data_IF_147259355737
#
_entry.id   IF_147259355737
#
_cell.length_a   1.000
_cell.length_b   1.000
_cell.length_c   1.000
_cell.angle_alpha   90.00
_cell.angle_beta   90.00
_cell.angle_gamma   90.00
#
_symmetry.space_group_name_H-M   'P 1'
#
loop_
_entity.id
_entity.type
_entity.pdbx_description
1 polymer ?
#
# COMPACT_ATOMS: atom_id res chain seq x y z
N UNK A 1 -13.69 1.87 -6.79
CA UNK A 1 -13.22 1.26 -5.90
C UNK A 1 -12.13 1.02 -5.55
N UNK A 2 -11.15 2.33 -5.09
CA UNK A 2 -9.61 2.16 -4.65
C UNK A 2 -9.87 1.13 -3.54
N UNK A 3 -8.96 -0.30 -4.66
CA UNK A 3 -8.48 -1.75 -3.56
C UNK A 3 -7.44 -1.35 -2.67
N UNK A 4 -6.17 -0.51 -3.01
CA UNK A 4 -5.35 0.20 -2.29
C UNK A 4 -5.02 1.40 -2.18
N UNK A 5 -4.41 2.04 -1.00
CA UNK A 5 -4.10 3.71 -0.99
C UNK A 5 -2.07 3.60 -1.22
N UNK A 6 -1.68 2.10 -1.53
CA UNK A 6 -0.04 2.00 -1.62
C UNK A 6 0.51 2.53 -3.03
N UNK A 7 0.04 3.30 -3.78
CA UNK A 7 -0.04 3.38 -5.37
C UNK A 7 -0.12 4.81 -5.23
N UNK A 8 0.18 6.00 -4.04
CA UNK A 8 -0.08 7.49 -4.77
C UNK A 8 0.98 8.13 -5.21
N UNK A 9 1.14 8.73 -6.41
CA UNK A 9 2.41 8.98 -6.88
C UNK A 9 2.88 10.22 -5.73
N UNK A 10 1.86 10.87 -5.38
CA UNK A 10 2.14 12.21 -5.07
C UNK A 10 3.27 12.62 -3.71
N UNK A 11 3.51 11.23 -3.28
CA UNK A 11 4.66 11.42 -2.43
C UNK A 11 5.76 11.62 -2.57
N UNK A 12 6.71 10.42 -3.77
CA UNK A 12 7.46 10.20 -4.63
C UNK A 12 7.71 11.64 -5.91
N UNK A 13 6.34 12.19 -5.49
CA UNK A 13 6.82 13.66 -6.75
C UNK A 13 7.46 14.67 -6.26
N UNK A 14 6.56 14.89 -4.77
CA UNK A 14 6.96 16.04 -4.00
C UNK A 14 8.30 15.78 -3.79
N UNK A 15 9.24 14.55 -3.32
CA UNK A 15 10.29 14.29 -2.56
C UNK A 15 11.61 14.79 -4.09
N UNK A 16 11.13 14.25 -5.90
CA UNK A 16 11.70 14.57 -6.37
C UNK A 16 11.89 16.36 -6.79
N UNK A 17 10.71 16.89 -6.56
CA UNK A 17 10.74 18.03 -6.75
C UNK A 17 11.36 18.64 -5.83
N UNK A 18 11.58 18.25 -4.42
CA UNK A 18 12.52 18.63 -2.96
C UNK A 18 14.01 18.58 -3.61
N UNK A 19 14.21 17.41 -4.22
CA UNK A 19 15.80 17.18 -4.22
C UNK A 19 15.88 18.07 -5.78
N UNK A 20 15.16 18.39 -6.67
CA UNK A 20 15.42 19.48 -7.79
C UNK A 20 15.74 20.88 -7.23
N UNK A 21 14.66 21.29 -6.04
CA UNK A 21 15.28 22.75 -5.37
C UNK A 21 16.57 22.68 -4.53
N UNK A 22 17.07 21.12 -3.84
CA UNK A 22 18.20 21.15 -3.04
C UNK A 22 19.35 21.46 -3.96
N UNK A 23 19.26 21.22 -5.61
CA UNK A 23 20.33 20.41 -6.76
C UNK A 23 20.36 21.46 -7.19
N UNK A 24 19.50 22.73 -7.74
CA UNK A 24 19.64 23.97 -7.83
C UNK A 24 18.80 23.39 -9.89
N UNK A 25 18.28 22.50 -9.74
CA UNK A 25 17.97 21.81 -11.42
C UNK A 25 16.42 22.94 -11.15
N UNK A 26 15.76 22.68 -12.59
CA UNK A 26 14.35 23.84 -13.22
C UNK A 26 13.34 22.47 -13.00
N UNK A 27 12.61 23.03 -12.09
CA UNK A 27 11.01 22.31 -11.62
C UNK A 27 10.26 21.45 -12.78
N UNK A 28 10.30 22.87 -13.94
CA UNK A 28 9.77 22.26 -15.32
C UNK A 28 10.42 21.14 -16.00
N UNK A 29 11.56 21.50 -15.71
CA UNK A 29 12.38 20.19 -16.45
C UNK A 29 12.50 19.10 -15.79
N UNK A 30 12.35 18.91 -14.39
CA UNK A 30 12.40 17.83 -13.44
C UNK A 30 10.66 17.38 -13.51
N UNK A 31 9.35 18.43 -13.85
CA UNK A 31 8.18 18.02 -14.02
C UNK A 31 8.17 16.87 -15.46
N UNK A 32 8.64 17.57 -16.45
CA UNK A 32 8.61 16.89 -17.48
C UNK A 32 9.92 15.60 -17.74
N UNK A 33 10.81 15.74 -16.94
CA UNK A 33 11.63 14.42 -16.68
C UNK A 33 10.65 13.55 -16.25
N UNK A 34 9.94 13.25 -15.18
CA UNK A 34 9.02 12.72 -14.36
C UNK A 34 7.80 12.00 -15.33
N UNK A 35 7.14 12.96 -16.54
CA UNK A 35 6.32 12.54 -17.02
C UNK A 35 6.43 11.33 -18.27
N UNK A 36 7.81 11.77 -18.87
CA UNK A 36 8.43 10.94 -19.45
C UNK A 36 8.93 9.23 -18.60
N UNK A 37 9.40 9.43 -17.97
CA UNK A 37 9.28 8.39 -16.77
C UNK A 37 8.59 7.43 -16.81
N UNK A 38 7.34 8.35 -16.45
CA UNK A 38 5.92 7.59 -16.22
C UNK A 38 5.31 6.89 -17.19
N UNK A 39 5.62 7.53 -18.32
CA UNK A 39 4.89 7.08 -19.82
C UNK A 39 5.95 5.84 -19.96
N UNK A 40 7.04 5.91 -20.21
CA UNK A 40 8.03 4.81 -20.67
C UNK A 40 7.94 3.71 -19.42
N UNK A 41 7.63 4.01 -18.23
CA UNK A 41 7.59 3.00 -16.91
C UNK A 41 5.92 2.22 -17.81
N UNK A 42 5.16 3.03 -17.47
CA UNK A 42 3.97 2.30 -18.05
C UNK A 42 4.38 1.47 -19.13
N UNK A 43 5.01 1.71 -20.11
CA UNK A 43 4.64 0.54 -21.34
C UNK A 43 5.87 -0.32 -20.95
N UNK A 44 7.01 0.44 -20.21
CA UNK A 44 8.36 -1.31 -20.21
C UNK A 44 7.31 -2.16 -18.96
N UNK A 45 6.64 -1.64 -18.09
CA UNK A 45 5.50 -2.54 -17.01
C UNK A 45 4.59 -3.33 -17.31
N UNK A 46 4.01 -3.15 -18.65
CA UNK A 46 3.06 -3.32 -19.45
C UNK A 46 3.32 -4.78 -20.07
N UNK A 47 4.64 -4.37 -20.57
CA UNK A 47 5.12 -5.29 -21.63
C UNK A 47 6.10 -6.42 -20.79
N UNK A 48 7.15 -5.83 -19.72
CA UNK A 48 7.18 -7.16 -19.21
C UNK A 48 6.12 -8.50 -18.50
N UNK A 49 5.13 -7.39 -17.89
CA UNK A 49 4.17 -8.06 -17.39
C UNK A 49 3.63 -9.14 -18.16
N UNK A 50 3.52 -8.66 -19.43
CA UNK A 50 3.00 -9.62 -20.66
C UNK A 50 4.31 -10.58 -20.86
N UNK A 51 5.42 -10.49 -20.96
CA UNK A 51 6.67 -11.29 -21.47
C UNK A 51 6.42 -12.33 -20.33
N UNK A 52 6.38 -12.25 -18.96
CA UNK A 52 6.63 -12.62 -18.03
C UNK A 52 5.46 -13.49 -17.99
N UNK A 53 3.98 -13.44 -18.07
CA UNK A 53 2.88 -13.92 -18.39
C UNK A 53 2.95 -15.01 -19.33
N UNK A 54 3.01 -14.60 -20.59
CA UNK A 54 3.24 -15.75 -22.12
C UNK A 54 4.30 -16.62 -21.42
N UNK A 55 5.16 -16.18 -21.10
CA UNK A 55 6.37 -17.27 -21.16
C UNK A 55 6.68 -18.17 -19.73
N UNK A 56 5.51 -18.17 -18.35
CA UNK A 56 5.49 -18.88 -17.74
C UNK A 56 4.02 -19.48 -17.32
N UNK A 57 3.19 -19.18 -18.40
CA UNK A 57 1.83 -19.32 -18.02
C UNK A 57 1.47 -18.58 -16.57
N UNK A 58 0.42 -17.76 -17.24
CA UNK A 58 -0.26 -17.16 -15.64
C UNK A 58 -0.89 -18.57 -14.66
N UNK A 59 -1.46 -19.16 -15.21
CA UNK A 59 -2.14 -20.97 -14.48
C UNK A 59 -1.13 -21.83 -14.01
N UNK A 60 0.06 -21.57 -14.52
CA UNK A 60 1.41 -22.82 -14.90
C UNK A 60 1.99 -22.46 -13.59
N UNK A 61 3.11 -21.56 -13.73
CA UNK A 61 3.98 -21.17 -12.69
C UNK A 61 4.19 -20.31 -12.06
N UNK A 62 3.18 -19.04 -12.70
CA UNK A 62 2.68 -17.81 -11.70
C UNK A 62 1.64 -17.62 -10.47
N UNK A 63 1.98 -18.15 -9.49
CA UNK A 63 1.09 -18.22 -8.48
C UNK A 63 1.00 -16.43 -7.87
N UNK A 64 0.07 -15.98 -8.20
CA UNK A 64 0.52 -14.24 -7.78
C UNK A 64 -0.98 -13.49 -8.03
N UNK A 65 -0.81 -12.22 -7.66
CA UNK A 65 -2.32 -11.08 -7.68
C UNK A 65 -2.10 -11.22 -9.24
N UNK A 66 -1.32 -11.77 -10.30
CA UNK A 66 -1.76 -11.06 -11.71
C UNK A 66 -3.02 -12.14 -12.02
N UNK A 67 -2.88 -13.32 -11.38
CA UNK A 67 -4.47 -14.21 -11.97
C UNK A 67 -5.53 -13.85 -11.34
N UNK A 68 -5.09 -13.32 -9.89
CA UNK A 68 -6.71 -13.39 -9.28
C UNK A 68 -7.13 -11.96 -9.88
N UNK A 69 -6.79 -10.72 -10.06
CA UNK A 69 -7.03 -9.77 -10.83
C UNK A 69 -7.21 -9.50 -11.98
N UNK A 70 -6.90 -10.66 -12.69
CA UNK A 70 -7.34 -10.67 -14.16
C UNK A 70 -8.46 -11.18 -14.08
N UNK A 71 -8.69 -12.43 -12.92
CA UNK A 71 -10.00 -13.38 -13.24
C UNK A 71 -11.18 -12.39 -12.69
N UNK A 72 -11.04 -11.63 -11.49
CA UNK A 72 -11.94 -10.70 -10.92
C UNK A 72 -12.94 -9.82 -11.75
N UNK A 73 -12.38 -9.51 -12.70
CA UNK A 73 -13.69 -8.51 -13.45
C UNK A 73 -14.51 -9.44 -14.59
N UNK A 74 -13.93 -10.69 -14.62
CA UNK A 74 -14.38 -11.66 -15.69
C UNK A 74 -15.77 -12.23 -14.93
N UNK A 75 -15.29 -12.55 -13.49
CA UNK A 75 -16.14 -13.35 -12.58
C UNK A 75 -17.68 -12.45 -12.57
N UNK A 76 -16.95 -11.30 -12.27
CA UNK A 76 -17.96 -10.04 -11.73
C UNK A 76 -18.62 -9.86 -12.83
N UNK A 77 -18.31 -9.92 -14.21
CA UNK A 77 -19.24 -9.70 -14.91
C UNK A 77 -20.32 -11.06 -15.97
N UNK A 78 -19.59 -11.95 -15.18
CA UNK A 78 -20.62 -13.22 -15.18
C UNK A 78 -21.45 -13.00 -14.55
N UNK A 79 -21.20 -12.81 -13.01
CA UNK A 79 -22.24 -13.47 -12.41
C UNK A 79 -23.45 -11.55 -12.62
N UNK A 80 -23.18 -10.56 -12.73
CA UNK A 80 -23.95 -9.72 -13.06
C UNK A 80 -25.06 -10.26 -14.59
N UNK A 81 -24.58 -11.19 -15.42
CA UNK A 81 -24.89 -11.54 -16.64
C UNK A 81 -25.71 -12.46 -16.05
N UNK A 82 -25.54 -13.60 -15.53
CA UNK A 82 -25.60 -15.11 -15.09
C UNK A 82 -26.44 -15.10 -13.49
N UNK A 83 -26.42 -14.47 -12.62
CA UNK A 83 -27.22 -14.65 -11.65
C UNK A 83 -27.94 -13.18 -11.19
N UNK A 84 -29.35 -14.01 -10.90
CA UNK A 84 -30.45 -13.07 -10.90
C UNK A 84 -30.51 -12.03 -9.47
N UNK A 85 -29.46 -12.82 -8.70
CA UNK A 85 -29.43 -11.81 -7.47
C UNK A 85 -28.47 -10.68 -7.96
N UNK A 86 -27.56 -10.31 -8.62
CA UNK A 86 -27.08 -9.26 -9.12
C UNK A 86 -27.56 -8.48 -10.52
N UNK A 87 -28.77 -8.93 -10.73
CA UNK A 87 -29.81 -7.81 -11.72
C UNK A 87 -30.21 -6.52 -11.24
N UNK A 88 -30.60 -6.76 -9.76
CA UNK A 88 -31.28 -5.67 -9.26
C UNK A 88 -30.53 -4.87 -7.88
N UNK A 89 -30.78 -3.63 -7.72
CA UNK A 89 -30.16 -2.91 -6.64
C UNK A 89 -30.14 -4.07 -5.28
N UNK A 90 -28.57 -4.03 -4.78
CA UNK A 90 -28.25 -5.07 -3.68
C UNK A 90 -28.88 -3.83 -2.48
N UNK A 91 -29.98 -3.84 -1.82
CA UNK A 91 -30.34 -2.95 -0.82
C UNK A 91 -29.31 -3.11 0.24
N UNK A 92 -28.95 -4.39 0.87
CA UNK A 92 -28.13 -4.55 1.59
C UNK A 92 -26.89 -3.69 1.65
N UNK A 93 -25.83 -3.57 0.37
CA UNK A 93 -25.35 -3.42 -0.22
C UNK A 93 -25.47 -1.22 0.18
N UNK A 94 -26.29 -1.07 -0.73
CA UNK A 94 -26.57 0.23 -0.52
C UNK A 94 -27.09 1.09 1.04
N UNK A 95 -27.50 0.51 1.55
CA UNK A 95 -27.84 0.66 3.53
C UNK A 95 -26.66 0.74 3.88
N UNK A 96 -25.27 -0.13 3.37
CA UNK A 96 -24.21 -0.26 4.29
C UNK A 96 -23.39 0.79 3.59
N UNK A 97 -23.08 1.22 2.14
CA UNK A 97 -22.87 2.57 1.73
C UNK A 97 -23.29 3.61 2.55
N UNK A 98 -24.41 3.77 2.46
CA UNK A 98 -25.67 4.97 3.16
C UNK A 98 -25.09 5.34 4.71
N UNK A 99 -24.81 3.94 5.55
CA UNK A 99 -24.25 3.97 6.86
C UNK A 99 -23.02 4.42 6.77
N UNK A 100 -22.17 4.19 5.87
CA UNK A 100 -20.47 4.20 5.80
C UNK A 100 -20.68 6.00 5.38
N UNK A 101 -21.53 6.83 4.73
CA UNK A 101 -20.82 8.31 4.64
C UNK A 101 -21.38 8.92 5.60
N UNK A 102 -22.80 8.68 6.42
CA UNK A 102 -23.14 8.87 7.26
C UNK A 102 -21.95 9.02 8.48
N UNK A 103 -21.40 7.99 8.59
CA UNK A 103 -20.61 7.90 9.80
C UNK A 103 -19.18 8.51 9.46
N UNK A 104 -18.30 8.48 8.13
CA UNK A 104 -17.59 9.34 8.09
C UNK A 104 -18.05 10.99 8.11
N UNK A 105 -19.46 11.73 7.75
CA UNK A 105 -19.53 12.89 8.09
C UNK A 105 -20.04 13.07 9.05
N UNK A 106 -20.08 12.19 9.78
CA UNK A 106 -20.62 12.45 11.95
C UNK A 106 -19.08 12.39 12.30
N UNK A 107 -18.09 11.34 12.02
CA UNK A 107 -16.48 11.83 12.60
C UNK A 107 -15.90 13.03 11.79
N UNK A 108 -15.98 13.46 10.24
CA UNK A 108 -15.75 14.41 10.06
C UNK A 108 -16.32 15.99 10.94
N UNK A 109 -17.30 16.07 11.09
CA UNK A 109 -18.04 17.45 11.70
C UNK A 109 -17.54 17.15 13.28
N UNK A 110 -17.71 15.85 14.01
CA UNK A 110 -17.28 16.07 15.13
C UNK A 110 -15.92 16.29 15.50
N UNK A 111 -14.83 16.13 14.54
CA UNK A 111 -13.31 16.69 14.07
C UNK A 111 -13.26 18.47 14.02
N UNK A 112 -14.28 18.65 13.44
CA UNK A 112 -14.67 20.14 12.76
C UNK A 112 -14.79 20.98 14.44
N UNK A 113 -15.75 20.17 15.16
CA UNK A 113 -16.28 20.90 16.59
C UNK A 113 -15.74 20.54 17.49
N UNK A 114 -14.65 19.60 18.28
CA UNK A 114 -14.42 19.41 18.82
C UNK A 114 -12.50 18.24 18.06
N UNK A 115 -11.58 19.96 18.59
CA UNK A 115 -10.56 19.55 18.14
C UNK A 115 -9.66 18.39 18.87
N UNK A 116 -9.90 17.95 20.46
CA UNK A 116 -9.87 16.81 21.18
C UNK A 116 -10.24 15.33 20.73
N UNK A 117 -11.09 15.44 20.11
CA UNK A 117 -11.42 14.09 19.06
C UNK A 117 -10.30 12.96 18.84
N UNK A 118 -10.81 11.92 19.45
CA UNK A 118 -9.33 11.17 19.09
C UNK A 118 -9.03 10.09 17.61
N UNK A 119 -10.51 9.99 17.24
CA UNK A 119 -11.27 8.77 15.98
C UNK A 119 -11.12 10.27 15.22
N UNK A 120 -10.01 9.64 13.84
CA UNK A 120 -9.94 10.19 12.78
C UNK A 120 -10.77 9.41 11.62
N UNK A 121 -11.62 9.74 10.64
CA UNK A 121 -11.96 9.52 9.53
C UNK A 121 -11.27 8.87 8.83
N UNK A 122 -9.86 8.85 8.57
CA UNK A 122 -8.45 8.29 7.58
C UNK A 122 -8.28 7.14 8.30
N UNK A 123 -8.16 7.13 9.72
CA UNK A 123 -8.29 5.75 10.26
C UNK A 123 -9.60 4.37 9.51
N UNK A 124 -10.99 5.26 9.47
CA UNK A 124 -11.38 4.32 8.86
C UNK A 124 -11.39 3.92 7.52
N UNK A 125 -10.71 4.75 6.71
CA UNK A 125 -10.43 4.71 5.19
C UNK A 125 -10.06 4.14 5.14
N UNK A 126 -8.21 3.69 5.73
CA UNK A 126 -7.50 2.72 6.05
C UNK A 126 -7.59 1.24 6.74
N UNK A 127 -8.49 1.53 7.62
CA UNK A 127 -8.46 0.02 8.41
C UNK A 127 -9.01 -1.35 7.50
N UNK A 128 -9.86 -0.72 6.12
CA UNK A 128 -10.15 -1.72 5.37
C UNK A 128 -9.67 -2.57 4.46
N UNK A 129 -8.03 -1.63 4.10
CA UNK A 129 -7.20 -2.36 3.35
C UNK A 129 -6.39 -3.40 3.96
N UNK A 130 -5.52 -4.15 3.20
CA UNK A 130 -5.16 -5.36 3.50
C UNK A 130 -4.18 -4.97 3.64
N UNK A 131 -3.87 -3.88 3.25
CA UNK A 131 -1.99 -3.45 4.09
C UNK A 131 -2.44 -3.03 5.89
N UNK A 132 -2.85 -2.57 6.12
CA UNK A 132 -4.03 -1.99 7.47
C UNK A 132 -3.86 -3.76 7.85
N UNK A 133 -4.31 -4.79 7.43
CA UNK A 133 -4.52 -6.19 8.04
C UNK A 133 -3.48 -6.62 9.00
N UNK A 134 -2.40 -6.63 7.61
CA UNK A 134 -1.08 -6.89 8.23
C UNK A 134 -0.15 -6.20 9.21
N UNK A 135 0.04 -4.86 9.14
CA UNK A 135 0.84 -3.71 9.76
C UNK A 135 0.02 -3.22 10.66
N UNK A 136 -1.18 -3.57 11.47
CA UNK A 136 -1.79 -3.02 12.49
C UNK A 136 -1.20 -3.79 13.79
N UNK A 137 -0.80 -4.51 13.88
CA UNK A 137 0.28 -5.17 15.04
C UNK A 137 1.50 -4.65 15.13
N UNK A 138 2.13 -4.87 14.15
CA UNK A 138 3.54 -4.15 14.27
C UNK A 138 3.39 -2.20 14.60
N UNK A 139 2.33 -1.43 13.72
CA UNK A 139 2.35 -0.37 14.30
C UNK A 139 1.88 -0.39 15.56
N UNK A 140 0.53 -1.15 16.15
CA UNK A 140 0.55 -0.62 17.65
C UNK A 140 1.68 -1.26 18.23
N UNK A 141 3.02 -2.26 18.28
CA UNK A 141 3.90 -2.47 18.55
C UNK A 141 4.47 -1.12 19.06
N UNK A 142 4.89 -0.77 17.67
CA UNK A 142 6.13 0.54 17.77
C UNK A 142 5.71 1.74 18.47
N UNK A 143 3.94 1.91 18.66
CA UNK A 143 3.37 2.72 19.36
C UNK A 143 2.95 2.83 20.85
N UNK A 144 2.96 1.15 21.49
CA UNK A 144 3.42 0.73 22.75
C UNK A 144 5.27 0.79 23.13
N UNK A 145 5.84 0.40 22.33
CA UNK A 145 7.23 0.38 22.90
C UNK A 145 7.59 2.12 22.73
N UNK A 146 7.18 2.85 22.16
CA UNK A 146 7.38 4.16 21.77
C UNK A 146 6.93 5.08 22.73
N UNK A 147 5.68 4.87 23.27
CA UNK A 147 5.00 5.74 24.60
C UNK A 147 5.69 4.70 25.87
N UNK A 148 6.47 3.70 25.74
CA UNK A 148 6.63 3.16 27.32
C UNK A 148 8.49 3.85 27.54
N UNK A 149 9.13 3.90 26.16
CA UNK A 149 10.33 4.96 26.18
C UNK A 149 10.35 5.76 26.68
N UNK A 150 8.92 6.97 26.05
CA UNK A 150 8.71 7.93 26.36
C UNK A 150 8.30 8.17 27.66
N UNK A 151 7.45 7.38 28.34
CA UNK A 151 6.96 7.51 29.75
C UNK A 151 8.12 7.19 30.96
N UNK A 152 8.68 6.14 30.51
CA UNK A 152 9.91 6.01 31.62
C UNK A 152 10.96 6.27 31.64
N UNK A 153 11.65 6.45 30.37
CA UNK A 153 12.59 6.94 29.77
C UNK A 153 13.34 8.80 29.56
N UNK A 154 12.19 8.95 29.21
CA UNK A 154 11.92 10.20 28.61
C UNK A 154 12.64 10.47 26.90
N UNK A 155 13.30 11.67 26.86
CA UNK A 155 14.37 12.01 25.54
C UNK A 155 15.47 11.10 25.77
N UNK A 156 16.09 10.80 26.75
CA UNK A 156 16.99 10.62 26.96
C UNK A 156 17.05 8.71 26.81
N UNK A 157 16.57 8.33 26.87
CA UNK A 157 16.37 6.80 26.61
C UNK A 157 15.51 6.59 25.32
N UNK A 158 14.72 7.29 24.27
CA UNK A 158 14.34 7.55 23.29
C UNK A 158 15.65 7.75 22.09
N UNK A 159 16.53 8.79 22.47
CA UNK A 159 17.26 9.15 21.39
C UNK A 159 18.45 8.14 20.56
N UNK A 160 18.92 7.31 21.87
CA UNK A 160 19.71 6.34 21.87
C UNK A 160 18.55 4.78 21.09
N UNK A 161 17.97 4.67 21.36
CA UNK A 161 16.99 3.86 20.69
C UNK A 161 16.65 3.76 19.13
N UNK A 162 16.58 4.77 18.49
CA UNK A 162 16.33 5.24 17.51
C UNK A 162 17.40 4.73 16.39
N UNK A 163 18.70 4.56 16.52
CA UNK A 163 19.60 3.42 15.61
C UNK A 163 18.72 1.97 15.63
N UNK A 164 18.66 1.31 17.02
CA UNK A 164 17.87 0.31 16.94
C UNK A 164 16.86 -0.11 16.12
N UNK A 165 15.85 0.64 15.89
CA UNK A 165 15.22 0.60 14.96
C UNK A 165 15.30 0.76 13.66
N UNK A 166 15.91 1.89 13.49
CA UNK A 166 16.76 1.84 11.94
C UNK A 166 17.39 0.79 11.57
N UNK A 167 18.45 -0.01 12.36
CA UNK A 167 18.30 -1.18 12.00
C UNK A 167 17.66 -2.02 11.97
N UNK A 168 16.77 -2.54 12.77
CA UNK A 168 15.58 -3.12 12.68
C UNK A 168 14.92 -3.26 11.54
N UNK A 169 14.43 -2.20 11.10
CA UNK A 169 14.04 -1.72 9.60
C UNK A 169 14.88 -2.37 8.96
N UNK A 170 16.54 -1.73 9.02
CA UNK A 170 17.17 -2.15 7.40
C UNK A 170 18.12 -3.61 7.51
N UNK A 171 17.97 -3.96 8.49
CA UNK A 171 18.28 -5.65 8.77
C UNK A 171 16.91 -6.31 8.24
N UNK A 172 15.53 -6.16 8.29
CA UNK A 172 14.46 -6.80 7.31
C UNK A 172 15.25 -6.84 6.04
N UNK A 173 15.11 -5.99 5.33
CA UNK A 173 15.68 -5.34 3.57
C UNK A 173 16.52 -5.79 3.73
N UNK A 174 17.25 -6.01 4.47
CA UNK A 174 18.58 -6.71 3.81
C UNK A 174 18.35 -8.55 3.59
N UNK A 175 17.86 -8.63 4.78
CA UNK A 175 17.75 -10.59 4.62
C UNK A 175 16.77 -10.62 3.84
N UNK A 176 15.81 -10.12 3.75
CA UNK A 176 14.71 -10.15 2.61
C UNK A 176 15.70 -9.85 1.60
N UNK A 177 15.91 -8.96 0.73
CA UNK A 177 16.66 -8.72 -0.55
C UNK A 177 17.87 -10.10 -0.68
N UNK A 178 18.51 -10.64 0.34
CA UNK A 178 19.51 -11.53 0.28
C UNK A 178 18.92 -12.96 -0.37
N UNK A 179 18.41 -13.25 0.89
CA UNK A 179 16.98 -14.55 0.12
C UNK A 179 16.70 -14.78 -1.10
N UNK A 180 16.08 -13.37 -1.42
CA UNK A 180 15.17 -13.16 -3.19
C UNK A 180 16.43 -13.06 -3.69
N UNK A 181 17.42 -12.51 -4.03
CA UNK A 181 18.60 -12.75 -4.62
C UNK A 181 19.09 -14.28 -4.72
N UNK A 182 19.61 -14.91 -3.67
CA UNK A 182 19.71 -16.06 -3.28
C UNK A 182 18.69 -17.54 -4.16
N UNK A 183 17.38 -17.17 -4.05
CA UNK A 183 16.49 -17.88 -4.76
C UNK A 183 16.47 -17.73 -6.58
N UNK A 184 16.58 -16.47 -6.28
CA UNK A 184 17.37 -16.21 -8.05
C UNK A 184 18.53 -16.88 -8.54
N UNK A 185 19.56 -16.29 -7.77
CA UNK A 185 21.03 -16.90 -8.33
C UNK A 185 20.53 -19.14 -8.78
N UNK A 186 20.33 -18.94 -7.21
CA UNK A 186 20.48 -21.03 -7.12
C UNK A 186 19.13 -21.69 -7.53
N UNK A 187 17.93 -20.88 -8.23
CA UNK A 187 16.50 -21.50 -8.70
C UNK A 187 16.28 -22.11 -7.82
N UNK A 188 16.42 -22.24 -6.14
CA UNK A 188 15.57 -22.25 -5.58
C UNK A 188 14.31 -21.89 -4.79
N UNK A 189 13.33 -22.45 -3.79
CA UNK A 189 11.91 -21.78 -3.77
C UNK A 189 12.81 -21.13 -1.97
N UNK A 190 12.92 -19.99 -2.00
CA UNK A 190 13.45 -19.20 -0.47
C UNK A 190 12.30 -18.78 0.15
N UNK A 191 12.29 -18.15 1.22
CA UNK A 191 11.42 -16.97 2.11
C UNK A 191 11.64 -15.74 0.88
N UNK A 192 10.34 -15.65 0.74
CA UNK A 192 9.82 -14.33 -0.12
C UNK A 192 9.20 -13.59 1.12
N UNK A 193 10.27 -12.40 0.45
CA UNK A 193 9.54 -11.25 1.51
C UNK A 193 8.03 -10.38 1.21
N UNK A 194 7.32 -10.75 -0.17
CA UNK A 194 6.07 -10.40 -0.34
C UNK A 194 5.68 -11.73 0.29
N UNK A 195 4.22 -11.63 0.49
CA UNK A 195 2.82 -12.99 0.55
C UNK A 195 2.47 -13.32 -0.80
N UNK A 196 3.10 -13.07 -1.29
CA UNK A 196 2.94 -14.10 -2.96
C UNK A 196 3.87 -13.86 -3.98
#
# INVERSE_FOLDING_TARGET
FNRAYRGHPMPQTLEAFKVAERTGLNNRRMLVAMGIATVVGIAAAYWGMLHIFYRYGIHGSIIGPGDTFGREPWVRLHAWLTDPLFQGPNLPQSIAIGVGVIWVAILGAFRLWFTWWPLHPVGLAVSSSWSMGMLWFPMFLGWAIKALLLRYGGAAAYRPAIPFFIGLVLGEFVVGSFWNLFGVAFGVDTYHFWPY
#
